data_IF_827394378926
#
_entry.id   IF_827394378926
#
_cell.length_a   1.000
_cell.length_b   1.000
_cell.length_c   1.000
_cell.angle_alpha   90.00
_cell.angle_beta   90.00
_cell.angle_gamma   90.00
#
_symmetry.space_group_name_H-M   'P 1'
#
loop_
_entity.id
_entity.type
_entity.pdbx_description
1 polymer ?
#
# COMPACT_ATOMS: atom_id res chain seq x y z
N UNK A 1 -7.87 -24.23 9.25
CA UNK A 1 -6.70 -23.40 8.86
C UNK A 1 -6.33 -22.43 9.36
N UNK A 2 -5.12 -22.15 10.12
CA UNK A 2 -4.70 -20.92 11.23
C UNK A 2 -3.95 -20.24 10.40
N UNK A 3 -4.70 -19.13 11.06
CA UNK A 3 -3.67 -17.67 9.91
C UNK A 3 -3.60 -16.41 10.90
N UNK A 4 -2.94 -15.87 10.96
CA UNK A 4 -2.22 -14.40 11.77
C UNK A 4 -2.17 -13.38 10.63
N UNK A 5 -2.26 -11.95 11.24
CA UNK A 5 -1.74 -10.85 11.06
C UNK A 5 -0.55 -10.84 11.39
N UNK A 6 0.44 -10.65 11.11
CA UNK A 6 1.79 -10.07 11.31
C UNK A 6 2.66 -8.66 10.93
N UNK A 7 2.56 -7.35 11.58
CA UNK A 7 3.10 -6.55 11.71
C UNK A 7 4.76 -6.61 11.18
N UNK A 8 5.14 -6.73 10.24
CA UNK A 8 6.80 -6.41 9.90
C UNK A 8 7.01 -5.37 9.40
N UNK A 9 6.73 -4.07 9.87
CA UNK A 9 7.11 -2.73 9.71
C UNK A 9 5.85 -1.72 9.91
N UNK A 10 6.14 -1.12 11.33
CA UNK A 10 5.46 -0.32 11.85
C UNK A 10 5.60 1.23 12.16
N UNK A 11 4.60 2.19 11.21
CA UNK A 11 4.91 3.70 10.90
C UNK A 11 6.18 3.81 10.61
N UNK A 12 7.02 3.20 9.59
CA UNK A 12 8.32 3.79 9.30
C UNK A 12 8.04 4.85 8.95
N UNK A 13 8.70 6.32 9.43
CA UNK A 13 8.60 7.35 8.74
C UNK A 13 9.63 7.84 7.79
N UNK A 14 9.35 8.70 6.72
CA UNK A 14 10.23 9.09 6.02
C UNK A 14 9.81 10.66 5.77
N UNK A 15 11.04 11.09 5.23
CA UNK A 15 10.92 12.79 5.24
C UNK A 15 11.23 13.18 3.80
N UNK A 16 10.69 12.28 3.12
CA UNK A 16 10.62 12.96 1.45
C UNK A 16 9.89 12.80 0.79
N UNK A 17 8.64 13.78 0.59
CA UNK A 17 7.73 13.82 -0.42
C UNK A 17 7.53 12.73 -1.56
N UNK A 18 8.56 12.32 -1.96
CA UNK A 18 8.57 11.12 -3.14
C UNK A 18 10.11 10.27 -3.07
N UNK A 19 9.84 9.10 -2.89
CA UNK A 19 10.66 8.11 -2.84
C UNK A 19 10.27 6.78 -3.48
N UNK A 20 11.31 6.19 -3.47
CA UNK A 20 11.17 4.90 -3.92
C UNK A 20 11.76 3.83 -2.40
N UNK A 21 11.14 2.79 -1.95
CA UNK A 21 11.29 2.11 -0.67
C UNK A 21 11.34 1.05 -1.12
N UNK A 22 12.33 -0.16 -0.97
CA UNK A 22 12.62 -1.59 -1.03
C UNK A 22 12.14 -1.95 0.38
N UNK A 23 11.54 -2.80 0.53
CA UNK A 23 11.52 -3.67 1.79
C UNK A 23 11.99 -5.39 1.59
N UNK A 24 12.45 -6.02 2.04
CA UNK A 24 12.73 -7.27 2.01
C UNK A 24 11.84 -7.90 2.87
N UNK A 25 11.29 -9.18 1.64
CA UNK A 25 10.29 -10.08 2.52
C UNK A 25 10.97 -11.36 3.01
N UNK A 26 11.32 -11.23 4.40
CA UNK A 26 11.83 -12.04 5.09
C UNK A 26 10.82 -13.06 5.89
N UNK A 27 9.93 -13.73 5.42
CA UNK A 27 9.18 -14.18 6.05
C UNK A 27 9.26 -16.08 5.67
N UNK A 28 8.97 -17.24 6.13
CA UNK A 28 8.81 -18.33 6.15
C UNK A 28 7.61 -18.66 5.82
N UNK A 29 6.22 -18.59 6.18
CA UNK A 29 6.01 -18.90 6.32
C UNK A 29 4.71 -18.68 5.16
N UNK A 30 4.03 -19.22 4.66
CA UNK A 30 2.90 -18.71 2.76
C UNK A 30 2.24 -17.55 3.58
N UNK A 31 2.22 -16.39 2.50
CA UNK A 31 1.39 -15.18 2.52
C UNK A 31 0.18 -15.21 1.82
N UNK A 32 -0.83 -14.90 2.27
CA UNK A 32 -2.36 -14.65 1.34
C UNK A 32 -3.01 -13.68 1.23
N UNK A 33 -1.92 -12.49 2.02
CA UNK A 33 -2.61 -10.76 1.82
C UNK A 33 -1.07 -10.45 2.60
N UNK A 34 -0.92 -9.08 1.92
CA UNK A 34 0.06 -7.97 2.03
C UNK A 34 -1.07 -6.68 2.35
N UNK A 35 -0.98 -5.95 3.39
CA UNK A 35 -1.73 -4.90 3.85
C UNK A 35 -0.80 -3.70 3.93
N UNK A 36 -0.51 -2.87 2.74
CA UNK A 36 -0.15 -1.48 2.96
C UNK A 36 -1.13 -0.62 3.70
N UNK A 37 -0.26 0.03 4.68
CA UNK A 37 -1.16 1.00 5.07
C UNK A 37 -0.06 2.40 5.17
N UNK A 38 -1.03 3.45 3.95
CA UNK A 38 -0.06 4.50 4.02
C UNK A 38 -0.77 5.87 4.35
N UNK A 39 0.06 6.82 5.06
CA UNK A 39 -0.40 7.71 5.61
C UNK A 39 0.47 9.22 5.43
N UNK A 40 -0.45 10.19 4.96
CA UNK A 40 0.23 11.43 4.96
C UNK A 40 -0.86 12.47 5.82
N UNK A 41 -0.56 13.33 6.08
CA UNK A 41 -0.90 14.71 6.12
C UNK A 41 -1.18 15.54 5.50
N UNK A 42 -3.01 16.12 5.28
CA UNK A 42 -3.33 17.39 5.04
C UNK A 42 -2.40 18.89 5.83
N UNK A 43 -1.78 19.73 4.07
CA UNK A 43 -1.55 20.84 4.34
C UNK A 43 -2.71 21.87 4.98
N UNK A 44 -2.79 23.07 5.12
CA UNK A 44 -3.44 23.73 5.58
C UNK A 44 -4.21 23.97 4.51
N UNK A 45 -5.67 25.02 4.44
CA UNK A 45 -6.78 25.15 3.06
C UNK A 45 -5.57 26.29 2.47
N UNK A 46 -5.16 25.83 1.26
CA UNK A 46 -4.50 26.94 0.08
C UNK A 46 -5.36 28.33 0.58
N UNK A 47 -4.68 29.47 -0.21
CA UNK A 47 -5.00 30.64 -0.36
C UNK A 47 -5.36 31.32 -1.49
N UNK A 48 -4.81 30.27 -2.58
CA UNK A 48 -5.02 30.44 -4.00
C UNK A 48 -6.57 30.13 -4.43
N UNK A 49 -6.98 31.37 -4.73
CA UNK A 49 -8.59 31.04 -5.69
C UNK A 49 -8.57 30.43 -6.36
N UNK A 50 -7.26 29.71 -7.55
CA UNK A 50 -7.52 28.83 -8.27
C UNK A 50 -7.28 27.63 -8.46
N UNK A 51 -7.06 26.76 -7.08
CA UNK A 51 -6.73 25.80 -6.82
C UNK A 51 -9.23 25.33 -6.41
N UNK A 52 -9.66 24.31 -7.43
CA UNK A 52 -10.68 24.10 -7.35
C UNK A 52 -11.32 23.37 -6.10
N UNK A 53 -12.06 23.96 -5.09
CA UNK A 53 -12.17 23.61 -3.56
C UNK A 53 -13.13 22.09 -3.60
N UNK A 54 -12.85 21.82 -4.66
CA UNK A 54 -13.30 20.22 -5.02
C UNK A 54 -12.55 19.20 -5.47
N UNK A 55 -11.55 19.26 -4.91
CA UNK A 55 -9.84 18.83 -5.10
C UNK A 55 -9.06 18.56 -4.14
N UNK A 56 -10.06 18.91 -3.23
CA UNK A 56 -8.76 19.45 -1.86
C UNK A 56 -9.29 18.13 -1.11
N UNK A 57 -8.18 17.58 -0.24
CA UNK A 57 -6.72 16.71 -0.68
C UNK A 57 -7.37 15.69 -1.96
N UNK A 58 -6.64 15.63 -2.81
CA UNK A 58 -7.06 14.52 -3.78
C UNK A 58 -6.80 13.02 -3.01
N UNK A 59 -7.32 12.15 -3.39
CA UNK A 59 -6.68 11.09 -2.61
C UNK A 59 -5.97 10.08 -3.04
N UNK A 60 -5.54 9.80 -1.70
CA UNK A 60 -3.72 8.83 -1.35
C UNK A 60 -3.07 7.77 -2.09
N UNK A 61 -4.57 7.27 -2.72
CA UNK A 61 -4.13 6.20 -3.75
C UNK A 61 -3.45 6.47 -5.34
N UNK A 62 -3.94 7.87 -5.36
CA UNK A 62 -3.52 8.58 -6.94
C UNK A 62 -1.99 9.00 -6.14
N UNK A 63 -1.59 9.14 -5.07
CA UNK A 63 -0.19 9.11 -4.76
C UNK A 63 0.72 8.22 -4.83
N UNK A 64 0.27 7.09 -5.07
CA UNK A 64 1.49 5.48 -5.17
C UNK A 64 1.32 5.10 -6.65
N UNK A 65 2.61 5.57 -7.25
CA UNK A 65 3.01 5.34 -8.20
C UNK A 65 3.45 4.05 -8.85
N UNK A 66 3.76 2.98 -7.58
CA UNK A 66 3.68 1.55 -8.04
C UNK A 66 3.70 1.20 -6.66
N UNK A 67 3.11 0.00 -6.30
CA UNK A 67 3.76 -0.91 -5.31
C UNK A 67 3.80 -2.77 -6.03
N UNK A 68 5.18 -3.03 -5.87
CA UNK A 68 6.00 -4.32 -6.67
C UNK A 68 6.15 -5.23 -5.94
N UNK A 69 5.92 -6.37 -5.85
CA UNK A 69 6.65 -7.92 -5.60
C UNK A 69 6.93 -7.70 -6.66
N UNK A 70 8.54 -8.34 -6.36
CA UNK A 70 9.88 -8.49 -6.94
C UNK A 70 11.16 -9.59 -6.40
N UNK A 71 11.01 -10.58 -7.25
CA UNK A 71 12.54 -11.21 -7.07
C UNK A 71 13.65 -11.02 -8.01
N UNK A 72 14.63 -10.54 -7.59
CA UNK A 72 15.64 -10.04 -8.27
C UNK A 72 15.26 -9.15 -9.48
N UNK A 73 15.02 -9.73 -11.14
CA UNK A 73 14.92 -9.02 -12.13
C UNK A 73 13.19 -9.32 -12.11
N UNK A 74 12.97 -10.83 -11.83
CA UNK A 74 11.50 -10.72 -11.87
C UNK A 74 10.32 -10.37 -11.25
N UNK A 75 9.58 -9.14 -11.84
CA UNK A 75 7.95 -9.09 -11.38
C UNK A 75 6.98 -9.65 -11.20
N UNK A 76 6.80 -9.96 -9.89
CA UNK A 76 5.67 -10.67 -9.46
C UNK A 76 4.10 -10.23 -9.56
N UNK A 77 4.10 -9.10 -9.01
CA UNK A 77 3.40 -8.14 -8.84
C UNK A 77 3.80 -6.52 -9.33
N UNK A 78 2.15 -5.76 -9.80
CA UNK A 78 3.33 -4.40 -9.94
C UNK A 78 1.43 -3.65 -10.11
N UNK A 79 1.11 -3.03 -9.22
CA UNK A 79 0.01 -2.21 -9.50
C UNK A 79 0.34 -0.53 -9.05
N UNK A 80 -0.35 0.13 -9.44
CA UNK A 80 -0.29 1.79 -9.11
C UNK A 80 -1.35 1.69 -7.79
N UNK A 81 -1.50 2.58 -7.06
CA UNK A 81 -2.56 2.99 -5.63
C UNK A 81 -3.86 3.08 -5.94
N UNK A 82 -4.20 3.60 -6.86
CA UNK A 82 -5.86 3.43 -7.63
C UNK A 82 -6.10 2.08 -8.10
N UNK A 83 -5.14 1.54 -8.96
CA UNK A 83 -5.75 0.09 -9.33
C UNK A 83 -5.54 -1.06 -8.17
N UNK A 84 -4.89 -0.63 -7.27
CA UNK A 84 -4.75 -1.81 -6.00
C UNK A 84 -6.48 -1.91 -5.00
N UNK A 85 -6.57 0.15 -5.10
CA UNK A 85 -7.86 0.23 -4.24
C UNK A 85 -8.80 -0.29 -5.15
N UNK A 86 -8.93 -0.80 -6.63
CA UNK A 86 -9.39 -0.62 -7.48
C UNK A 86 -10.00 -2.15 -7.74
N UNK A 87 -8.89 -3.45 -7.53
CA UNK A 87 -8.98 -4.40 -7.58
C UNK A 87 -9.55 -5.43 -6.20
N UNK A 88 -9.13 -3.92 -4.91
CA UNK A 88 -9.53 -4.91 -3.46
C UNK A 88 -10.92 -4.75 -3.58
N UNK A 89 -11.54 -3.61 -3.81
CA UNK A 89 -13.15 -3.28 -4.19
C UNK A 89 -13.47 -4.07 -5.32
N UNK A 90 -13.01 -4.72 -6.38
CA UNK A 90 -13.60 -6.00 -7.19
C UNK A 90 -13.30 -7.17 -6.05
N UNK A 91 -12.26 -7.37 -5.93
CA UNK A 91 -12.37 -9.02 -5.12
C UNK A 91 -13.19 -8.99 -3.60
N UNK A 92 -13.27 -7.76 -2.78
CA UNK A 92 -13.55 -7.92 -1.79
C UNK A 92 -15.67 -7.77 -1.79
N UNK A 93 -15.65 -6.63 -2.88
CA UNK A 93 -17.20 -6.09 -2.67
C UNK A 93 -17.74 -4.85 -2.02
N UNK A 94 -15.82 -4.47 -1.10
CA UNK A 94 -16.25 -2.98 -0.60
C UNK A 94 -14.42 -2.93 -0.62
N UNK A 95 -14.91 -1.24 -0.35
CA UNK A 95 -13.32 -0.83 -0.10
C UNK A 95 -12.70 -0.97 0.75
N UNK A 96 -11.22 -0.91 0.43
CA UNK A 96 -10.21 -1.32 1.59
C UNK A 96 -10.28 -0.49 2.44
N UNK A 97 -9.94 -0.65 3.96
CA UNK A 97 -9.77 0.37 4.66
C UNK A 97 -9.06 1.46 4.63
N UNK A 98 -10.07 2.44 4.83
CA UNK A 98 -9.33 3.55 4.90
C UNK A 98 -9.70 4.70 5.03
N UNK A 99 -9.38 6.29 5.51
CA UNK A 99 -9.72 7.23 6.09
C UNK A 99 -9.45 8.32 5.72
N UNK A 100 -10.30 8.63 4.79
CA UNK A 100 -10.59 9.94 3.31
C UNK A 100 -10.53 11.07 4.35
N UNK A 101 -10.41 12.42 4.44
CA UNK A 101 -10.06 13.40 5.25
C UNK A 101 -10.03 14.42 4.37
N UNK A 102 -10.64 15.41 3.96
CA UNK A 102 -10.98 16.89 3.36
C UNK A 102 -10.29 17.90 4.47
N UNK A 103 -10.04 17.60 5.44
CA UNK A 103 -10.43 18.96 6.69
C UNK A 103 -7.82 19.06 6.71
N UNK A 104 -8.53 20.76 7.27
CA UNK A 104 -6.66 21.14 6.93
C UNK A 104 -6.47 20.46 8.05
N UNK A 105 -5.05 20.13 8.50
CA UNK A 105 -4.21 19.20 8.88
C UNK A 105 -4.87 17.66 9.80
N UNK A 106 -5.90 17.00 8.76
CA UNK A 106 -5.85 16.08 9.06
C UNK A 106 -5.38 14.71 8.35
N UNK A 107 -4.87 13.87 9.16
CA UNK A 107 -4.41 12.65 8.71
C UNK A 107 -5.22 11.93 7.90
N UNK A 108 -4.73 11.76 6.57
CA UNK A 108 -5.61 10.55 5.86
C UNK A 108 -4.92 9.17 6.32
N UNK A 109 -5.60 8.22 6.02
CA UNK A 109 -4.93 6.82 5.91
C UNK A 109 -5.27 5.73 4.73
N UNK A 110 -4.81 4.92 3.88
CA UNK A 110 -5.32 3.86 3.39
C UNK A 110 -4.43 3.14 3.24
N UNK A 111 -5.21 2.06 3.60
CA UNK A 111 -4.78 0.60 3.21
C UNK A 111 -5.04 0.32 1.70
N UNK A 112 -4.15 -0.60 1.01
CA UNK A 112 -3.69 -0.77 -0.14
C UNK A 112 -3.26 -2.15 -0.12
N UNK A 113 -4.12 -3.05 -0.22
CA UNK A 113 -3.89 -4.46 0.16
C UNK A 113 -3.85 -5.33 -1.02
N UNK A 114 -2.54 -6.26 -0.94
CA UNK A 114 -2.48 -7.33 -2.45
C UNK A 114 -3.21 -8.79 -1.84
N UNK A 115 -3.81 -9.66 -2.22
CA UNK A 115 -4.39 -10.62 -2.31
C UNK A 115 -3.74 -11.49 -3.31
N UNK A 116 -3.85 -12.57 -2.75
CA UNK A 116 -3.04 -13.63 -3.11
C UNK A 116 -4.08 -15.34 -3.16
N UNK A 117 -3.83 -15.49 -4.09
CA UNK A 117 -5.01 -17.31 -4.31
C UNK A 117 -5.77 -16.70 -4.78
N UNK A 118 -7.12 -17.43 -5.11
CA UNK A 118 -8.28 -17.32 -5.77
C UNK A 118 -9.53 -16.77 -4.67
N UNK A 119 -9.41 -16.48 -3.47
CA UNK A 119 -9.62 -16.38 -2.86
C UNK A 119 -8.71 -15.97 -0.90
N UNK A 120 -9.00 -15.02 0.00
CA UNK A 120 -8.18 -14.59 0.79
C UNK A 120 -7.51 -15.88 1.96
N UNK A 121 -8.29 -17.41 1.27
CA UNK A 121 -7.68 -18.35 2.53
C UNK A 121 -7.75 -19.80 1.47
N UNK A 122 -7.13 -19.37 0.53
CA UNK A 122 -6.70 -20.61 -1.12
C UNK A 122 -5.10 -21.21 -0.16
N UNK A 123 -5.28 -22.48 -0.11
CA UNK A 123 -4.36 -23.00 0.61
C UNK A 123 -3.20 -23.38 -0.43
N UNK A 124 -3.87 -23.41 -1.99
CA UNK A 124 -2.94 -23.77 -3.45
C UNK A 124 -2.32 -22.69 -3.62
N UNK A 125 -3.02 -21.63 -3.83
CA UNK A 125 -2.48 -20.77 -5.01
C UNK A 125 -1.69 -19.34 -4.06
N UNK A 126 -1.11 -19.66 -3.31
CA UNK A 126 -0.79 -18.66 -2.19
C UNK A 126 0.37 -18.68 -2.25
N UNK A 127 1.10 -17.08 -1.70
CA UNK A 127 2.62 -16.61 -2.24
C UNK A 127 2.83 -17.53 -0.75
N UNK A 128 4.36 -17.96 -1.43
CA UNK A 128 5.31 -19.07 -0.14
C UNK A 128 6.37 -18.39 -0.82
N UNK A 129 7.38 -17.39 0.23
CA UNK A 129 8.13 -16.45 -0.16
C UNK A 129 9.33 -17.63 -0.44
N UNK A 130 9.68 -19.26 0.33
CA UNK A 130 10.47 -19.94 0.01
C UNK A 130 10.85 -20.66 -1.43
N UNK A 131 9.98 -20.08 -1.84
CA UNK A 131 10.17 -20.44 -3.68
C UNK A 131 11.16 -19.19 -4.45
N UNK A 132 10.81 -17.96 -3.58
CA UNK A 132 11.81 -17.29 -4.20
C UNK A 132 13.12 -17.17 -3.57
N UNK A 133 13.98 -16.45 -4.50
CA UNK A 133 15.35 -16.37 -3.85
C UNK A 133 15.38 -15.04 -2.96
N UNK A 134 14.78 -14.08 -3.52
CA UNK A 134 15.13 -12.72 -2.91
C UNK A 134 13.40 -12.01 -3.08
N UNK A 135 12.66 -11.93 -2.46
CA UNK A 135 11.48 -11.29 -2.12
C UNK A 135 11.78 -10.06 -1.87
N UNK A 136 11.46 -9.08 -2.60
CA UNK A 136 11.46 -7.68 -1.66
C UNK A 136 9.76 -7.28 -2.47
N UNK A 137 9.55 -6.37 -1.63
CA UNK A 137 8.25 -5.25 -1.63
C UNK A 137 8.99 -3.90 -2.08
N UNK A 138 8.83 -3.24 -2.86
CA UNK A 138 8.81 -2.00 -3.48
C UNK A 138 8.01 -1.39 -3.80
N UNK A 139 7.82 -0.07 -2.89
CA UNK A 139 6.71 1.08 -2.90
C UNK A 139 7.91 2.24 -3.47
N UNK A 140 6.90 2.54 -4.26
CA UNK A 140 7.16 4.10 -5.00
C UNK A 140 6.20 5.05 -5.09
N UNK A 141 5.64 6.04 -4.27
CA UNK A 141 5.27 7.50 -3.86
C UNK A 141 5.90 8.75 -4.51
N UNK A 142 4.71 9.44 -4.48
CA UNK A 142 5.28 10.84 -4.94
C UNK A 142 3.99 11.84 -4.44
N UNK A 143 4.20 13.10 -3.31
CA UNK A 143 2.77 13.67 -2.83
C UNK A 143 2.06 14.46 -3.73
N UNK A 144 3.63 14.88 -4.93
CA UNK A 144 3.20 15.93 -5.50
C UNK A 144 2.75 15.37 -7.19
N UNK A 145 2.42 14.29 -7.47
CA UNK A 145 1.96 13.72 -8.43
C UNK A 145 0.70 14.66 -9.08
N UNK A 146 -0.32 14.69 -8.27
CA UNK A 146 -1.70 15.42 -8.76
C UNK A 146 -1.19 16.49 -8.53
N UNK A 147 -0.85 17.59 -7.17
CA UNK A 147 -0.71 18.69 -7.24
C UNK A 147 0.57 18.83 -6.27
N UNK A 148 0.98 20.29 -6.29
CA UNK A 148 2.45 20.40 -5.69
C UNK A 148 2.20 20.17 -4.10
N UNK A 149 3.50 19.74 -3.35
CA UNK A 149 2.89 19.90 -1.63
C UNK A 149 3.48 20.85 -1.45
N UNK A 150 2.32 21.23 -0.02
CA UNK A 150 1.91 22.54 0.42
C UNK A 150 0.40 23.22 0.39
N UNK A 151 0.15 24.56 0.58
CA UNK A 151 -1.17 25.00 1.32
C UNK A 151 -2.20 24.23 -0.13
N UNK A 152 -3.37 23.30 -0.19
CA UNK A 152 -3.78 23.27 -0.70
C UNK A 152 -3.57 21.47 -1.41
N UNK A 153 -2.95 21.11 -0.42
CA UNK A 153 -2.21 19.76 -0.47
C UNK A 153 -1.82 18.53 0.87
N UNK A 154 -0.83 17.93 0.34
CA UNK A 154 -0.42 17.20 1.55
C UNK A 154 0.77 18.28 2.10
N UNK A 155 0.70 18.04 3.19
CA UNK A 155 2.15 19.07 4.17
C UNK A 155 3.35 18.32 3.39
N UNK A 156 4.18 19.26 3.73
CA UNK A 156 5.46 18.75 3.76
C UNK A 156 5.92 17.96 4.77
N UNK A 157 6.93 17.11 4.22
CA UNK A 157 7.57 15.65 5.43
C UNK A 157 8.57 16.06 5.98
N UNK A 158 9.35 17.35 5.49
CA UNK A 158 10.08 18.23 6.58
C UNK A 158 9.51 18.36 7.63
N UNK A 159 7.99 19.12 7.56
CA UNK A 159 6.93 19.12 8.72
C UNK A 159 6.62 18.12 9.33
N UNK A 160 5.90 17.00 8.52
CA UNK A 160 5.23 15.74 8.87
C UNK A 160 5.82 14.92 8.32
N UNK A 161 6.08 13.55 8.65
CA UNK A 161 7.06 12.72 8.00
C UNK A 161 5.13 11.95 7.14
N UNK A 162 5.99 11.42 6.11
CA UNK A 162 4.58 10.45 5.73
C UNK A 162 4.74 9.15 6.42
N UNK A 163 4.07 8.27 6.78
CA UNK A 163 4.53 6.76 7.57
C UNK A 163 3.62 5.57 6.49
N UNK A 164 4.69 4.73 6.24
CA UNK A 164 4.39 3.21 5.90
C UNK A 164 4.23 1.94 6.61
N UNK A 165 3.25 1.22 7.07
CA UNK A 165 2.66 0.18 7.83
C UNK A 165 2.83 -0.95 6.90
N UNK A 166 3.77 -1.63 6.91
CA UNK A 166 3.62 -3.35 6.43
C UNK A 166 2.95 -4.31 7.04
N UNK A 167 1.78 -5.02 6.73
CA UNK A 167 1.37 -6.22 7.36
C UNK A 167 1.11 -7.31 6.41
N UNK A 168 1.13 -8.43 7.11
CA UNK A 168 1.19 -9.57 6.30
C UNK A 168 0.05 -10.47 6.93
N UNK A 169 -0.72 -11.20 6.33
CA UNK A 169 -1.65 -12.33 6.49
C UNK A 169 -1.03 -13.42 6.25
N UNK A 170 -0.76 -14.34 7.00
CA UNK A 170 0.23 -15.59 6.98
C UNK A 170 -0.41 -16.65 7.13
N UNK A 171 -0.52 -17.48 6.67
CA UNK A 171 -1.26 -19.44 7.24
C UNK A 171 -0.08 -20.03 7.71
N UNK A 172 0.24 -20.21 9.24
CA UNK A 172 0.45 -20.67 9.67
C UNK A 172 0.32 -22.49 9.73
N UNK A 173 -1.00 -23.11 9.51
CA UNK A 173 -1.23 -24.42 8.96
C UNK A 173 -2.29 -24.45 7.75
N UNK A 174 -1.93 -25.62 7.35
CA UNK A 174 -2.95 -25.96 6.05
C UNK A 174 -2.65 -25.36 4.90
N UNK A 175 -1.91 -24.77 4.50
CA UNK A 175 -1.36 -24.27 3.32
C UNK A 175 -0.31 -25.52 2.61
N UNK A 176 -0.42 -25.70 1.41
CA UNK A 176 0.00 -26.45 0.54
C UNK A 176 0.28 -26.16 -1.14
N UNK A 177 1.34 -24.88 -0.99
CA UNK A 177 1.24 -23.42 -2.17
C UNK A 177 2.04 -24.89 -3.75
N UNK A 178 1.17 -24.46 -4.34
CA UNK A 178 1.68 -25.29 -5.80
C UNK A 178 2.05 -24.31 -6.49
N UNK A 179 1.77 -22.98 -6.64
CA UNK A 179 2.31 -21.85 -7.14
C UNK A 179 1.71 -20.89 -6.47
N UNK A 180 1.69 -19.45 -6.95
CA UNK A 180 0.67 -18.50 -6.71
C UNK A 180 0.19 -17.48 -7.72
N UNK A 181 -1.18 -17.31 -7.28
CA UNK A 181 -2.19 -16.75 -8.54
C UNK A 181 -2.55 -15.44 -8.16
N UNK A 182 -2.21 -14.41 -8.89
CA UNK A 182 -2.57 -13.36 -8.71
C UNK A 182 -4.13 -12.82 -8.91
N UNK A 183 -5.13 -12.21 -7.69
CA UNK A 183 -6.37 -11.94 -8.30
C UNK A 183 -5.92 -10.62 -9.49
N UNK A 184 -7.09 -11.14 -10.64
CA UNK A 184 -6.93 -10.18 -11.57
C UNK A 184 -7.87 -8.48 -11.81
#
# INVERSE_FOLDING_TARGET
MKVRDVCLDYQHSFANNALTWTFPINIVDPITEIKLHFRAKNDVKGTAATTPTWLWPHPLPYCVKEVAVIDGSEVIFALDGAEMVAMSCFDLGYAPFHRHNENPLATHHWCLPIHFGRHLFDPEWIFDPKKFRNPQLRITWDLAVIQPVGPGSFIDTETTAVEWSIWAKIMEEGARPRGYLMTK
#
